data_IF_127629868964
#
_entry.id   IF_127629868964
#
_cell.length_a   1.000
_cell.length_b   1.000
_cell.length_c   1.000
_cell.angle_alpha   90.00
_cell.angle_beta   90.00
_cell.angle_gamma   90.00
#
_symmetry.space_group_name_H-M   'P 1'
#
loop_
_entity.id
_entity.type
_entity.pdbx_description
1 polymer ?
#
# COMPACT_ATOMS: atom_id res chain seq x y z
N UNK A 1 16.16 34.42 -2.12
CA UNK A 1 16.56 33.10 -3.10
C UNK A 1 15.35 33.85 -4.08
N UNK A 2 16.05 34.25 -5.57
CA UNK A 2 14.84 34.68 -6.50
C UNK A 2 14.62 33.15 -6.91
N UNK A 3 13.26 33.68 -7.24
CA UNK A 3 11.94 32.41 -7.98
C UNK A 3 12.45 31.78 -9.06
N UNK A 4 12.74 30.91 -9.56
CA UNK A 4 13.72 30.70 -10.58
C UNK A 4 11.91 30.39 -11.37
N UNK A 5 11.42 31.11 -12.09
CA UNK A 5 9.93 30.96 -13.04
C UNK A 5 10.93 30.22 -14.20
N UNK A 6 10.30 28.85 -14.30
CA UNK A 6 10.26 28.52 -15.87
C UNK A 6 8.95 29.11 -16.38
N UNK A 7 9.19 30.43 -16.78
CA UNK A 7 8.05 31.02 -17.35
C UNK A 7 7.82 31.06 -19.01
N UNK A 8 7.27 31.62 -19.48
CA UNK A 8 6.70 31.26 -20.90
C UNK A 8 7.99 31.54 -22.06
N UNK A 9 8.77 32.09 -21.40
CA UNK A 9 10.14 32.76 -22.27
C UNK A 9 11.04 31.22 -21.84
N UNK A 10 11.17 30.58 -21.45
CA UNK A 10 11.64 29.14 -21.20
C UNK A 10 11.17 27.96 -22.04
N UNK A 11 10.04 28.33 -22.37
CA UNK A 11 9.55 27.40 -23.11
C UNK A 11 9.58 27.43 -24.59
N UNK A 12 9.34 29.45 -24.71
CA UNK A 12 9.80 29.84 -25.86
C UNK A 12 11.14 29.53 -26.56
N UNK A 13 11.82 29.17 -25.50
CA UNK A 13 13.56 28.55 -25.61
C UNK A 13 13.36 27.29 -26.36
N UNK A 14 13.43 26.54 -25.88
CA UNK A 14 12.45 25.08 -25.92
C UNK A 14 12.10 24.92 -27.74
N UNK A 15 11.65 26.14 -28.40
CA UNK A 15 11.12 26.19 -29.79
C UNK A 15 12.06 26.58 -30.87
N UNK A 16 13.67 26.79 -30.48
CA UNK A 16 14.40 27.06 -31.43
C UNK A 16 15.37 25.51 -31.69
N UNK A 17 15.46 25.68 -33.28
CA UNK A 17 16.34 24.56 -33.53
C UNK A 17 17.58 24.12 -33.13
N UNK A 18 17.49 22.92 -32.91
CA UNK A 18 18.35 22.04 -31.48
C UNK A 18 20.29 22.28 -32.72
N UNK A 19 19.98 22.55 -34.02
CA UNK A 19 21.36 22.96 -34.94
C UNK A 19 21.93 23.85 -34.75
N UNK A 20 21.26 24.96 -33.70
CA UNK A 20 21.84 26.15 -33.72
C UNK A 20 22.54 26.02 -32.11
N UNK A 21 22.37 25.59 -31.12
CA UNK A 21 22.41 25.53 -30.10
C UNK A 21 24.09 25.23 -29.75
N UNK A 22 25.13 25.82 -29.21
CA UNK A 22 26.19 25.56 -28.59
C UNK A 22 26.17 25.05 -27.06
N UNK A 23 26.99 24.49 -26.63
CA UNK A 23 27.11 23.76 -25.47
C UNK A 23 27.04 24.35 -24.60
N UNK A 24 27.46 26.07 -24.67
CA UNK A 24 27.13 27.13 -23.42
C UNK A 24 25.73 27.34 -23.14
N UNK A 25 24.96 27.46 -24.45
CA UNK A 25 23.61 27.52 -24.45
C UNK A 25 22.73 26.92 -23.57
N UNK A 26 23.43 25.24 -23.87
CA UNK A 26 22.53 24.42 -23.54
C UNK A 26 22.60 24.52 -21.82
N UNK A 27 23.90 24.66 -21.62
CA UNK A 27 24.31 24.65 -20.05
C UNK A 27 23.58 25.77 -19.47
N UNK A 28 23.12 27.34 -19.95
CA UNK A 28 22.36 28.52 -19.93
C UNK A 28 21.20 27.89 -19.43
N UNK A 29 20.23 27.10 -20.49
CA UNK A 29 19.23 26.38 -20.44
C UNK A 29 19.22 25.90 -19.27
N UNK A 30 19.88 24.45 -18.91
CA UNK A 30 19.74 23.66 -18.13
C UNK A 30 19.75 24.61 -17.02
N UNK A 31 20.71 25.72 -16.21
CA UNK A 31 20.96 26.36 -15.21
C UNK A 31 19.58 26.81 -15.07
N UNK A 32 18.68 27.77 -16.03
CA UNK A 32 17.44 28.85 -15.86
C UNK A 32 16.02 27.23 -15.57
N UNK A 33 16.17 26.33 -16.20
CA UNK A 33 15.49 25.01 -15.95
C UNK A 33 15.76 24.66 -14.54
N UNK A 34 16.58 24.94 -13.75
CA UNK A 34 17.13 24.09 -12.61
C UNK A 34 17.11 22.56 -12.65
N UNK A 35 16.48 22.05 -11.21
CA UNK A 35 16.06 20.69 -11.11
C UNK A 35 14.95 20.21 -12.05
N UNK A 36 14.38 20.96 -12.68
CA UNK A 36 13.26 20.60 -13.68
C UNK A 36 14.25 20.06 -14.76
N UNK A 37 15.51 20.18 -15.57
CA UNK A 37 16.08 20.25 -16.59
C UNK A 37 16.17 18.22 -16.87
N UNK A 38 16.77 17.71 -16.00
CA UNK A 38 16.42 16.37 -16.29
C UNK A 38 14.94 15.82 -16.29
N UNK A 39 14.32 16.47 -16.17
CA UNK A 39 13.12 15.78 -15.61
C UNK A 39 12.32 15.98 -17.65
N UNK A 40 12.66 17.04 -17.65
CA UNK A 40 11.73 17.78 -19.58
C UNK A 40 12.89 17.69 -20.70
N UNK A 41 14.00 17.99 -20.10
CA UNK A 41 14.50 18.60 -21.40
C UNK A 41 15.35 17.16 -22.19
N UNK A 42 15.85 17.15 -23.31
CA UNK A 42 16.16 16.39 -24.21
C UNK A 42 17.51 15.67 -23.74
N UNK A 43 17.65 14.55 -23.87
CA UNK A 43 18.78 13.97 -23.15
C UNK A 43 20.21 14.58 -24.17
N UNK A 44 20.04 15.40 -25.82
CA UNK A 44 21.22 15.83 -26.20
C UNK A 44 21.39 16.82 -25.93
N UNK A 45 20.68 17.56 -24.99
CA UNK A 45 20.67 19.03 -24.52
C UNK A 45 21.10 19.13 -22.98
N UNK A 46 20.87 17.61 -22.27
CA UNK A 46 21.61 17.71 -21.11
C UNK A 46 23.21 17.06 -21.20
N UNK A 47 23.42 16.61 -22.16
CA UNK A 47 24.84 16.12 -22.58
C UNK A 47 25.64 16.89 -22.91
N UNK A 48 25.22 18.13 -24.15
CA UNK A 48 25.80 19.46 -24.47
C UNK A 48 26.24 20.27 -23.35
N UNK A 49 24.75 20.13 -22.34
CA UNK A 49 25.24 21.10 -20.89
C UNK A 49 26.32 20.82 -20.04
N UNK A 50 26.31 19.10 -19.98
CA UNK A 50 27.31 18.24 -19.46
C UNK A 50 28.42 18.43 -20.30
N UNK A 51 28.61 18.59 -21.26
CA UNK A 51 30.44 18.76 -22.16
C UNK A 51 30.54 20.27 -21.36
N UNK A 52 29.83 21.34 -21.40
CA UNK A 52 30.39 22.75 -21.36
C UNK A 52 31.03 22.39 -19.63
N UNK A 53 29.96 21.93 -18.56
CA UNK A 53 30.07 22.15 -17.60
C UNK A 53 31.19 21.44 -17.08
N UNK A 54 31.92 20.43 -17.89
CA UNK A 54 32.85 19.54 -17.75
C UNK A 54 34.45 20.46 -18.44
N UNK A 55 34.02 21.59 -19.31
CA UNK A 55 35.28 22.33 -19.80
C UNK A 55 35.51 23.37 -18.91
N UNK A 56 33.98 23.56 -18.00
CA UNK A 56 34.44 24.89 -16.79
C UNK A 56 35.01 23.76 -15.48
N UNK A 57 35.56 22.72 -15.95
CA UNK A 57 35.79 22.09 -14.22
C UNK A 57 34.97 21.53 -13.56
N UNK A 58 33.60 21.63 -13.87
CA UNK A 58 32.57 20.74 -13.09
C UNK A 58 32.27 19.56 -13.42
N UNK A 59 33.15 18.85 -13.10
CA UNK A 59 32.74 16.82 -13.45
C UNK A 59 31.89 16.83 -12.49
N UNK A 60 31.16 17.05 -11.35
CA UNK A 60 30.20 16.91 -10.62
C UNK A 60 28.94 17.08 -10.69
N UNK A 61 28.48 18.44 -11.47
CA UNK A 61 27.36 18.92 -12.20
C UNK A 61 27.56 18.03 -13.32
N UNK A 62 28.31 18.10 -13.87
CA UNK A 62 27.80 17.32 -15.34
C UNK A 62 27.64 15.88 -15.11
N UNK A 63 28.30 14.97 -14.50
CA UNK A 63 28.01 13.91 -13.62
C UNK A 63 26.56 14.17 -13.31
N UNK A 64 25.91 14.92 -12.30
CA UNK A 64 24.19 15.37 -12.28
C UNK A 64 23.39 15.15 -13.20
N UNK A 65 23.70 16.06 -14.12
CA UNK A 65 22.91 15.76 -15.72
C UNK A 65 23.03 14.80 -16.14
N UNK A 66 23.58 14.04 -16.16
CA UNK A 66 23.72 12.57 -17.00
C UNK A 66 23.27 11.61 -16.35
N UNK A 67 22.66 11.64 -14.96
CA UNK A 67 22.01 11.01 -14.14
C UNK A 67 20.51 10.66 -14.27
N UNK A 68 19.40 9.84 -14.24
CA UNK A 68 18.28 9.57 -14.73
C UNK A 68 17.84 10.60 -13.28
N UNK A 69 16.50 11.75 -13.57
CA UNK A 69 15.91 12.04 -12.26
C UNK A 69 15.66 10.51 -11.76
N UNK A 70 15.35 10.94 -10.30
CA UNK A 70 14.48 9.87 -9.56
C UNK A 70 13.79 10.85 -8.56
N UNK A 71 11.90 10.42 -8.29
CA UNK A 71 10.99 11.15 -7.89
C UNK A 71 12.16 11.11 -6.29
N UNK A 72 12.36 12.09 -5.48
CA UNK A 72 12.91 12.15 -4.22
C UNK A 72 11.96 13.35 -3.63
N UNK A 73 12.64 13.18 -2.16
CA UNK A 73 12.12 14.26 -0.87
C UNK A 73 10.30 14.17 -0.25
N UNK A 74 9.60 13.67 -1.07
CA UNK A 74 8.44 13.76 -0.32
C UNK A 74 7.59 12.24 -0.34
N UNK A 75 6.94 11.26 0.75
CA UNK A 75 6.32 9.81 0.91
C UNK A 75 5.46 9.74 -0.30
N UNK A 76 4.34 10.78 -0.86
CA UNK A 76 3.21 10.52 -1.34
C UNK A 76 4.02 11.35 -3.05
N UNK A 77 4.97 11.59 -3.20
CA UNK A 77 5.79 12.22 -4.46
C UNK A 77 5.26 10.90 -5.81
N UNK A 78 4.70 11.82 -7.33
CA UNK A 78 4.34 10.79 -7.75
C UNK A 78 4.73 11.36 -9.57
N UNK A 79 4.71 10.99 -10.56
CA UNK A 79 4.83 11.01 -11.81
C UNK A 79 4.10 11.13 -12.66
N UNK A 80 3.55 12.63 -13.46
CA UNK A 80 3.01 12.45 -14.21
C UNK A 80 3.57 12.06 -16.30
N UNK A 81 3.41 11.39 -16.52
CA UNK A 81 3.66 10.97 -17.43
C UNK A 81 2.81 11.61 -18.59
N UNK A 82 3.98 12.46 -19.80
CA UNK A 82 3.14 12.97 -20.78
C UNK A 82 3.75 12.79 -22.15
N UNK A 83 3.58 13.44 -22.46
CA UNK A 83 3.99 13.14 -24.57
C UNK A 83 3.79 14.85 -25.06
N UNK A 84 5.01 14.80 -25.53
CA UNK A 84 5.60 15.86 -26.40
C UNK A 84 4.56 16.11 -27.98
N UNK A 85 3.62 15.83 -28.07
CA UNK A 85 2.61 15.97 -28.98
C UNK A 85 3.16 16.63 -30.33
N UNK A 86 3.64 17.92 -29.78
CA UNK A 86 4.57 19.30 -31.37
C UNK A 86 6.26 18.98 -30.97
N UNK A 87 6.34 17.74 -30.93
CA UNK A 87 8.44 17.75 -30.77
C UNK A 87 8.88 18.91 -31.91
N UNK A 88 8.35 19.14 -32.95
CA UNK A 88 8.71 20.31 -34.37
C UNK A 88 9.13 22.16 -33.26
N UNK A 89 7.65 21.95 -32.89
CA UNK A 89 7.85 23.41 -31.84
C UNK A 89 8.43 23.30 -30.93
N UNK A 90 8.57 22.36 -30.27
CA UNK A 90 9.38 22.24 -29.14
C UNK A 90 10.78 20.94 -29.43
N UNK A 91 11.36 20.96 -29.71
CA UNK A 91 12.11 19.73 -30.29
C UNK A 91 13.44 20.03 -28.87
N UNK A 92 13.84 20.55 -28.04
CA UNK A 92 14.22 20.54 -27.20
C UNK A 92 13.72 19.91 -25.88
N UNK A 93 12.44 19.83 -25.66
CA UNK A 93 11.98 18.82 -24.89
C UNK A 93 11.94 17.62 -25.36
N UNK A 94 11.80 16.87 -24.53
CA UNK A 94 11.78 14.97 -24.79
C UNK A 94 10.52 14.60 -25.12
N UNK A 95 10.46 13.65 -26.44
CA UNK A 95 9.43 13.10 -26.65
C UNK A 95 8.15 12.57 -25.56
N UNK A 96 8.86 12.09 -24.94
CA UNK A 96 8.00 11.95 -23.28
C UNK A 96 8.63 12.47 -21.95
N UNK A 97 8.02 12.54 -21.32
CA UNK A 97 8.91 13.54 -19.77
C UNK A 97 7.77 12.99 -19.45
N UNK A 98 8.37 12.99 -17.93
CA UNK A 98 7.81 13.01 -16.07
C UNK A 98 7.69 14.41 -15.78
N UNK A 99 6.69 14.58 -14.87
CA UNK A 99 6.53 15.96 -14.15
C UNK A 99 6.30 15.46 -12.72
N UNK A 100 7.32 15.40 -11.77
CA UNK A 100 6.84 15.20 -10.57
C UNK A 100 6.16 16.15 -9.48
N UNK A 101 5.14 15.29 -8.89
CA UNK A 101 4.01 16.04 -8.17
C UNK A 101 3.64 15.13 -6.58
N UNK A 102 3.00 15.84 -5.57
CA UNK A 102 2.32 15.36 -4.74
C UNK A 102 1.26 16.59 -4.29
N UNK A 103 0.39 15.73 -3.71
CA UNK A 103 -1.09 16.11 -3.11
C UNK A 103 -0.82 17.01 -1.76
N UNK A 104 -1.47 18.02 -1.62
CA UNK A 104 -1.60 18.89 -0.44
C UNK A 104 -2.93 19.00 -0.14
N UNK A 105 -3.33 18.59 0.96
CA UNK A 105 -4.53 18.88 1.71
C UNK A 105 -4.14 20.37 2.79
N UNK A 106 -5.33 20.66 3.03
CA UNK A 106 -5.63 21.75 4.17
C UNK A 106 -7.13 22.00 4.50
N UNK A 107 -7.57 22.37 6.08
CA UNK A 107 -8.70 22.52 6.13
C UNK A 107 -9.06 23.94 5.71
N UNK A 108 -7.95 25.56 5.30
CA UNK A 108 -8.41 26.07 5.01
C UNK A 108 -7.82 26.11 3.18
N UNK A 109 -8.58 27.41 3.08
CA UNK A 109 -8.27 27.12 1.65
C UNK A 109 -6.66 27.67 1.20
N UNK A 110 -6.39 27.33 -0.19
CA UNK A 110 -5.02 27.53 -0.24
C UNK A 110 -4.74 29.12 -1.18
N UNK A 111 -3.95 29.39 -0.63
CA UNK A 111 -3.89 31.33 -1.46
C UNK A 111 -3.64 30.83 -3.21
N UNK A 112 -4.17 31.18 -4.62
CA UNK A 112 -4.45 30.90 -5.43
C UNK A 112 -3.30 30.10 -5.67
N UNK A 113 -3.10 29.20 -6.72
CA UNK A 113 -2.75 27.74 -7.03
C UNK A 113 -1.92 28.29 -8.84
N UNK A 114 -1.36 29.36 -8.62
CA UNK A 114 -1.01 29.85 -9.68
C UNK A 114 -0.03 29.41 -10.66
N UNK A 115 0.77 28.07 -9.57
CA UNK A 115 2.16 27.81 -10.31
C UNK A 115 1.75 26.64 -10.97
N UNK A 116 1.01 25.95 -11.06
CA UNK A 116 0.42 24.72 -12.19
C UNK A 116 -0.08 25.21 -13.67
N UNK A 117 -0.32 24.80 -14.41
CA UNK A 117 -1.10 24.90 -15.61
C UNK A 117 -2.65 25.05 -15.44
N UNK A 118 -3.39 25.48 -16.08
CA UNK A 118 -4.82 25.63 -16.24
C UNK A 118 -5.80 24.12 -16.47
N UNK A 119 -5.28 23.74 -17.58
CA UNK A 119 -5.31 22.02 -17.63
C UNK A 119 -5.34 21.28 -16.96
N UNK A 120 -4.66 21.19 -16.19
CA UNK A 120 -4.03 20.67 -14.74
C UNK A 120 -4.66 20.69 -13.83
N UNK A 121 -4.82 21.62 -13.51
CA UNK A 121 -5.67 22.53 -12.23
C UNK A 121 -7.08 21.90 -12.55
N UNK A 122 -7.57 22.47 -13.36
CA UNK A 122 -9.27 21.41 -14.02
C UNK A 122 -8.92 19.89 -14.08
N UNK A 123 -8.35 19.09 -14.49
CA UNK A 123 -8.28 18.08 -14.15
C UNK A 123 -7.86 17.35 -12.96
N UNK A 124 -7.24 17.94 -11.97
CA UNK A 124 -6.92 18.06 -10.06
C UNK A 124 -8.14 18.30 -9.29
N UNK A 125 -9.07 19.59 -10.24
CA UNK A 125 -10.29 19.64 -9.34
C UNK A 125 -11.53 19.03 -9.49
N UNK A 126 -11.41 18.45 -10.69
CA UNK A 126 -12.55 17.06 -11.46
C UNK A 126 -11.73 15.47 -10.66
N UNK A 127 -10.46 15.13 -10.68
CA UNK A 127 -10.15 13.88 -9.76
C UNK A 127 -10.55 14.68 -8.29
N UNK A 128 -10.59 15.31 -7.47
CA UNK A 128 -10.94 15.31 -6.33
C UNK A 128 -12.64 15.56 -6.38
N UNK A 129 -13.53 15.96 -7.09
CA UNK A 129 -14.87 15.92 -7.20
C UNK A 129 -15.27 14.58 -7.37
N UNK A 130 -14.20 13.34 -8.57
CA UNK A 130 -15.01 12.69 -8.60
C UNK A 130 -14.64 11.46 -7.64
N UNK A 131 -13.26 11.50 -6.76
CA UNK A 131 -13.23 10.95 -5.97
C UNK A 131 -14.11 11.05 -4.77
N UNK A 132 -14.20 12.40 -4.45
CA UNK A 132 -15.26 12.76 -3.12
C UNK A 132 -16.70 12.00 -2.74
N UNK A 133 -16.97 11.27 -4.24
CA UNK A 133 -18.11 10.78 -4.30
C UNK A 133 -17.99 9.59 -4.13
N UNK A 134 -17.39 9.00 -3.66
CA UNK A 134 -16.57 7.72 -2.92
C UNK A 134 -16.13 7.53 -1.55
N UNK A 135 -15.61 8.99 -0.84
CA UNK A 135 -14.44 9.10 -0.24
C UNK A 135 -15.14 10.48 0.92
N UNK A 136 -14.54 10.69 1.93
CA UNK A 136 -14.64 11.51 2.52
C UNK A 136 -13.22 12.18 2.61
N UNK A 137 -13.31 12.99 1.29
CA UNK A 137 -11.43 13.92 1.46
C UNK A 137 -11.60 15.46 2.36
N UNK A 138 -10.95 15.76 2.56
CA UNK A 138 -10.56 17.30 3.33
C UNK A 138 -11.18 18.41 1.87
N UNK A 139 -11.55 19.21 3.05
CA UNK A 139 -12.12 19.92 2.01
C UNK A 139 -11.23 20.81 1.06
N UNK A 140 -9.99 21.13 0.58
CA UNK A 140 -9.21 21.32 0.26
C UNK A 140 -8.14 20.28 -0.58
N UNK A 141 -7.63 20.83 -1.67
CA UNK A 141 -6.67 19.79 -2.04
C UNK A 141 -5.78 20.75 -3.34
N UNK A 142 -4.17 20.97 -2.94
CA UNK A 142 -3.85 20.92 -4.30
C UNK A 142 -2.78 20.32 -5.04
N UNK A 143 -2.21 20.48 -6.08
CA UNK A 143 -1.08 19.60 -6.42
C UNK A 143 0.07 21.28 -6.64
N UNK A 144 1.28 19.97 -6.05
CA UNK A 144 2.77 20.88 -6.17
C UNK A 144 3.74 19.75 -6.82
N UNK A 145 4.35 20.78 -6.94
CA UNK A 145 5.85 20.23 -7.88
C UNK A 145 6.61 19.61 -6.97
N UNK A 146 7.27 18.51 -6.80
CA UNK A 146 7.96 17.15 -6.28
C UNK A 146 9.60 17.50 -6.83
N UNK A 147 10.06 18.55 -7.31
CA UNK A 147 11.13 18.61 -7.92
C UNK A 147 12.51 18.78 -6.74
N UNK A 148 11.97 19.72 -5.87
CA UNK A 148 12.85 19.81 -4.75
C UNK A 148 12.29 20.31 -3.23
N UNK A 149 12.84 20.74 -1.93
CA UNK A 149 12.64 20.76 -1.32
C UNK A 149 12.26 22.89 -1.19
N UNK A 150 11.98 23.84 -2.12
CA UNK A 150 12.29 24.53 -2.74
C UNK A 150 11.04 24.45 -4.11
N UNK A 151 9.92 24.01 -3.86
CA UNK A 151 8.73 23.83 -4.57
C UNK A 151 8.10 25.03 -5.40
N UNK A 152 8.21 25.84 -4.56
CA UNK A 152 7.78 27.82 -4.58
C UNK A 152 8.46 27.95 -5.55
N UNK A 153 9.93 27.80 -6.10
CA UNK A 153 10.78 28.22 -6.77
C UNK A 153 10.06 28.33 -8.08
N UNK A 154 9.78 27.32 -8.74
CA UNK A 154 9.02 26.95 -10.14
C UNK A 154 7.64 27.34 -10.30
N UNK A 155 7.28 27.60 -11.72
CA UNK A 155 6.19 28.11 -11.49
C UNK A 155 5.67 27.58 -13.28
N UNK A 156 4.98 26.66 -13.61
CA UNK A 156 4.53 26.07 -14.99
C UNK A 156 3.16 26.53 -15.29
N UNK A 157 2.82 27.70 -14.67
CA UNK A 157 1.70 28.45 -14.99
C UNK A 157 1.28 28.74 -17.01
N UNK A 158 2.07 28.65 -17.45
CA UNK A 158 2.25 28.75 -18.97
C UNK A 158 1.93 27.85 -19.99
N UNK A 159 1.59 26.33 -19.31
CA UNK A 159 2.12 25.63 -20.26
C UNK A 159 1.07 24.89 -20.11
N UNK A 160 -0.25 25.90 -21.00
CA UNK A 160 -1.56 25.70 -21.43
C UNK A 160 -1.87 24.75 -22.52
N UNK A 161 -0.50 24.62 -23.35
CA UNK A 161 -0.50 23.97 -24.63
C UNK A 161 -0.40 22.54 -24.16
N UNK A 162 -0.30 21.99 -23.68
CA UNK A 162 0.10 20.34 -22.89
C UNK A 162 -1.02 19.93 -22.69
N UNK A 163 -1.48 18.44 -23.19
CA UNK A 163 -2.65 17.41 -23.19
C UNK A 163 -2.19 16.84 -21.75
N UNK A 164 -2.67 16.50 -20.31
CA UNK A 164 -2.48 16.42 -19.35
C UNK A 164 -3.69 15.04 -18.59
N UNK A 165 -4.33 14.94 -19.65
CA UNK A 165 -5.63 14.02 -19.67
C UNK A 165 -5.24 12.50 -18.76
N UNK A 166 -4.02 12.14 -19.57
CA UNK A 166 -3.37 10.76 -19.49
C UNK A 166 -2.80 10.93 -17.91
N UNK A 167 -3.03 12.11 -16.96
CA UNK A 167 -2.75 12.08 -15.65
C UNK A 167 -4.21 11.72 -14.36
N UNK A 168 -4.58 11.23 -14.70
CA UNK A 168 -6.24 10.88 -14.34
C UNK A 168 -6.05 9.90 -13.54
N UNK A 169 -5.55 8.75 -13.88
CA UNK A 169 -5.41 7.55 -12.77
C UNK A 169 -4.41 8.01 -11.89
N UNK A 170 -3.42 8.38 -12.14
CA UNK A 170 -1.90 8.67 -11.53
C UNK A 170 -2.71 9.35 -10.58
N UNK A 171 -2.88 10.60 -10.56
CA UNK A 171 -3.53 12.02 -9.78
C UNK A 171 -4.53 10.99 -9.18
N UNK A 172 -5.55 10.13 -9.27
CA UNK A 172 -6.63 9.54 -8.47
C UNK A 172 -6.26 8.85 -7.23
N UNK A 173 -4.78 7.91 -7.77
CA UNK A 173 -4.21 6.78 -7.06
C UNK A 173 -3.72 7.65 -5.94
N UNK A 174 -2.77 8.95 -6.55
CA UNK A 174 -2.27 9.63 -5.53
C UNK A 174 -3.03 10.25 -4.34
N UNK A 175 -4.09 10.51 -4.83
CA UNK A 175 -4.92 11.28 -3.78
C UNK A 175 -5.54 10.58 -2.66
N UNK A 176 -6.03 9.26 -2.92
CA UNK A 176 -6.22 8.43 -2.37
C UNK A 176 -5.06 8.00 -1.37
N UNK A 177 -4.20 7.83 -1.86
CA UNK A 177 -3.01 7.29 -0.97
C UNK A 177 -2.78 8.13 -0.22
N UNK A 178 -2.45 9.75 -0.50
CA UNK A 178 -2.02 10.78 0.59
C UNK A 178 -2.97 10.94 1.56
N UNK A 179 -4.59 10.69 0.98
CA UNK A 179 -5.16 10.89 2.04
C UNK A 179 -5.65 9.92 3.05
N UNK A 180 -5.21 8.17 2.64
CA UNK A 180 -4.88 7.44 3.34
C UNK A 180 -3.49 7.24 4.30
N UNK A 181 -2.90 8.47 4.23
CA UNK A 181 -1.84 8.74 5.11
C UNK A 181 -0.48 7.42 4.19
N UNK A 182 -0.89 7.12 3.15
CA UNK A 182 0.21 6.09 2.66
C UNK A 182 1.39 6.63 2.34
N UNK A 183 2.28 5.91 1.13
CA UNK A 183 3.43 6.39 0.64
C UNK A 183 2.78 5.71 -0.91
N UNK A 184 3.17 6.90 -1.58
CA UNK A 184 3.33 6.46 -3.14
C UNK A 184 5.08 5.35 -3.41
N UNK A 185 4.36 4.33 -4.03
CA UNK A 185 5.73 3.63 -4.46
C UNK A 185 6.54 4.41 -5.54
N UNK A 186 7.29 4.43 -5.60
CA UNK A 186 8.08 4.80 -6.41
C UNK A 186 8.47 4.28 -8.04
N UNK A 187 8.85 2.80 -7.88
CA UNK A 187 8.24 2.17 -8.98
C UNK A 187 7.19 2.02 -9.74
N UNK A 188 5.79 2.37 -9.27
CA UNK A 188 4.51 2.51 -9.81
C UNK A 188 4.38 4.00 -10.81
N UNK A 189 3.96 3.73 -11.98
CA UNK A 189 3.11 5.15 -12.90
C UNK A 189 1.90 4.44 -13.18
N UNK A 190 1.13 5.51 -13.64
CA UNK A 190 -0.16 4.99 -13.74
C UNK A 190 -0.62 5.97 -15.09
N UNK A 191 -0.82 5.51 -16.16
CA UNK A 191 -1.61 6.64 -17.47
C UNK A 191 -3.22 6.10 -17.45
N UNK A 192 -3.91 6.87 -18.01
CA UNK A 192 -5.17 6.42 -18.53
C UNK A 192 -6.29 7.90 -18.03
N UNK A 193 -7.12 8.07 -18.90
CA UNK A 193 -8.32 9.56 -18.60
C UNK A 193 -9.34 8.97 -18.45
N UNK A 194 -10.34 9.83 -17.77
CA UNK A 194 -11.42 9.45 -17.36
C UNK A 194 -12.70 10.22 -18.23
N UNK A 195 -13.45 9.60 -18.37
CA UNK A 195 -14.96 10.03 -19.03
C UNK A 195 -15.66 8.80 -18.68
N UNK A 196 -16.48 9.02 -17.55
CA UNK A 196 -17.33 8.20 -16.47
C UNK A 196 -16.70 6.75 -16.54
N UNK A 197 -15.46 6.75 -17.35
CA UNK A 197 -14.49 5.63 -16.58
C UNK A 197 -13.23 5.43 -17.28
N UNK A 198 -12.51 4.34 -17.39
CA UNK A 198 -10.95 4.76 -17.50
C UNK A 198 -10.97 4.34 -19.10
N UNK A 199 -10.80 5.81 -19.84
CA UNK A 199 -9.87 5.92 -20.96
C UNK A 199 -8.88 5.49 -21.42
N UNK A 200 -8.62 5.09 -22.66
CA UNK A 200 -7.07 4.74 -23.41
C UNK A 200 -7.21 6.23 -23.68
N UNK A 201 -5.49 6.28 -24.03
CA UNK A 201 -4.52 7.60 -23.64
C UNK A 201 -3.60 7.45 -24.84
N UNK A 202 -3.14 8.17 -25.97
CA UNK A 202 -1.77 8.56 -26.84
C UNK A 202 -0.45 7.37 -25.87
N UNK A 203 0.59 7.88 -26.63
CA UNK A 203 1.73 8.13 -26.66
C UNK A 203 1.88 6.79 -25.66
N UNK A 204 1.58 6.07 -25.35
CA UNK A 204 2.13 4.88 -24.33
C UNK A 204 3.23 4.13 -24.48
N UNK A 205 3.47 3.71 -25.40
CA UNK A 205 4.59 3.56 -26.03
C UNK A 205 6.05 4.46 -25.41
N UNK A 206 5.74 5.57 -25.66
CA UNK A 206 6.87 7.01 -25.43
C UNK A 206 6.95 6.54 -23.95
N UNK A 207 6.06 6.70 -22.80
CA UNK A 207 5.17 6.71 -21.77
C UNK A 207 6.10 5.43 -20.68
N UNK A 208 5.99 4.62 -21.25
CA UNK A 208 6.50 3.30 -21.30
C UNK A 208 7.87 3.32 -20.92
N UNK A 209 8.85 3.95 -21.89
CA UNK A 209 10.21 4.33 -22.04
C UNK A 209 10.65 5.32 -21.12
N UNK A 210 9.80 6.37 -20.63
CA UNK A 210 9.85 7.47 -20.04
C UNK A 210 9.44 7.01 -18.14
N UNK A 211 9.03 5.82 -18.31
CA UNK A 211 9.04 5.90 -17.14
C UNK A 211 10.22 4.35 -16.93
N UNK A 212 10.61 4.00 -17.36
CA UNK A 212 11.40 3.41 -17.25
C UNK A 212 12.76 3.93 -16.88
N UNK A 213 13.23 5.04 -17.73
CA UNK A 213 13.72 6.14 -17.10
C UNK A 213 14.20 6.65 -15.66
N UNK A 214 12.97 6.97 -15.42
CA UNK A 214 12.93 7.36 -13.97
C UNK A 214 12.66 6.16 -12.74
N UNK A 215 12.74 5.17 -13.30
CA UNK A 215 13.21 3.98 -12.67
C UNK A 215 12.17 3.32 -12.16
N UNK A 216 10.74 3.39 -13.08
CA UNK A 216 9.75 2.91 -12.77
C UNK A 216 9.65 1.12 -13.32
N UNK A 217 9.14 0.01 -12.45
CA UNK A 217 9.04 -1.04 -12.65
C UNK A 217 7.38 -1.98 -13.30
N UNK A 218 6.79 -0.78 -13.12
CA UNK A 218 5.37 -1.22 -13.19
C UNK A 218 4.62 -0.02 -13.83
N UNK A 219 3.76 -0.36 -15.05
CA UNK A 219 3.03 0.88 -15.83
C UNK A 219 1.81 0.30 -15.56
N UNK A 220 0.57 0.93 -15.07
CA UNK A 220 -0.72 0.87 -15.39
C UNK A 220 -0.91 1.46 -16.42
N UNK A 221 -1.75 1.07 -17.24
CA UNK A 221 -2.35 1.53 -18.71
C UNK A 221 -4.02 0.64 -18.63
N UNK A 222 -4.81 1.32 -19.49
CA UNK A 222 -6.07 0.55 -19.96
C UNK A 222 -5.83 -0.77 -20.58
N UNK A 223 -6.82 -1.66 -20.42
CA UNK A 223 -7.01 -2.88 -21.16
C UNK A 223 -6.86 -2.53 -22.62
N UNK A 224 -7.52 -1.26 -23.17
CA UNK A 224 -7.40 -1.23 -24.99
C UNK A 224 -5.73 -0.58 -25.06
N UNK A 225 -4.92 0.23 -23.98
CA UNK A 225 -3.21 0.47 -24.27
C UNK A 225 -2.53 -1.01 -24.42
N UNK A 226 -3.13 -1.30 -23.40
CA UNK A 226 -2.43 -2.79 -23.29
C UNK A 226 -2.41 -3.79 -24.62
N UNK A 227 -3.51 -3.89 -24.90
CA UNK A 227 -3.85 -4.42 -26.11
C UNK A 227 -2.96 -4.20 -27.54
N UNK A 228 -2.44 -2.88 -27.47
CA UNK A 228 -2.11 -2.07 -28.25
C UNK A 228 -0.62 -2.26 -28.29
N UNK A 229 0.10 -2.72 -27.74
CA UNK A 229 1.67 -2.87 -27.41
C UNK A 229 2.29 -4.33 -27.54
N UNK A 230 3.18 -4.42 -28.38
CA UNK A 230 3.75 -5.77 -28.78
C UNK A 230 5.11 -5.85 -28.22
N UNK A 231 5.50 -7.28 -27.92
CA UNK A 231 6.89 -7.22 -26.81
C UNK A 231 7.86 -6.49 -27.50
N UNK A 232 8.05 -5.78 -28.40
CA UNK A 232 8.73 -5.24 -29.36
C UNK A 232 9.15 -3.53 -28.72
N UNK A 233 8.39 -2.98 -28.33
CA UNK A 233 7.66 -1.67 -27.68
C UNK A 233 8.04 -2.05 -26.36
N UNK A 234 8.19 -2.74 -25.65
CA UNK A 234 8.06 -3.47 -24.16
C UNK A 234 9.74 -3.16 -23.69
N UNK A 235 9.96 -2.19 -22.98
CA UNK A 235 11.47 -2.58 -22.40
C UNK A 235 11.34 -3.94 -21.23
N UNK A 236 12.07 -4.81 -21.43
CA UNK A 236 12.69 -6.04 -20.43
C UNK A 236 12.05 -5.78 -18.78
N UNK A 237 12.49 -4.72 -18.92
CA UNK A 237 12.75 -4.93 -17.23
C UNK A 237 11.13 -3.71 -16.78
N UNK A 238 10.00 -3.32 -17.59
CA UNK A 238 8.79 -3.16 -17.01
C UNK A 238 7.40 -4.28 -17.12
N UNK A 239 7.02 -4.39 -16.52
CA UNK A 239 5.72 -4.70 -15.87
C UNK A 239 4.70 -3.85 -16.36
N UNK A 240 3.80 -4.16 -17.47
CA UNK A 240 2.68 -3.29 -17.50
C UNK A 240 1.37 -3.90 -17.64
N UNK A 241 0.55 -3.43 -16.24
CA UNK A 241 -0.24 -4.25 -16.25
C UNK A 241 -1.84 -3.39 -16.42
N UNK A 242 -3.00 -4.07 -16.87
CA UNK A 242 -4.13 -3.74 -17.38
C UNK A 242 -5.20 -2.78 -15.48
N UNK A 243 -5.40 -1.19 -15.69
CA UNK A 243 -6.54 -1.14 -14.81
C UNK A 243 -7.76 -1.52 -15.14
N UNK A 244 -8.19 -1.31 -14.58
CA UNK A 244 -10.10 -2.33 -14.53
C UNK A 244 -10.89 -1.83 -15.13
N UNK A 245 -11.33 -2.13 -16.25
CA UNK A 245 -12.81 -0.69 -15.96
C UNK A 245 -14.16 -1.20 -15.51
N UNK A 246 -13.95 -0.62 -14.44
CA UNK A 246 -15.38 -0.62 -13.63
C UNK A 246 -15.96 0.44 -13.61
N UNK A 247 -17.24 1.02 -14.23
CA UNK A 247 -18.14 1.87 -14.75
C UNK A 247 -19.22 2.05 -13.34
N UNK A 248 -19.32 3.06 -13.19
CA UNK A 248 -17.94 4.32 -12.55
C UNK A 248 -17.88 4.83 -11.78
N UNK A 249 -17.16 3.35 -11.20
CA UNK A 249 -16.76 3.47 -9.59
C UNK A 249 -15.16 3.31 -9.48
N UNK A 250 -14.95 5.06 -9.36
CA UNK A 250 -13.15 5.53 -9.78
C UNK A 250 -12.45 4.42 -8.83
N UNK A 251 -12.37 4.26 -7.55
CA UNK A 251 -11.69 3.32 -6.86
C UNK A 251 -12.01 2.10 -7.42
N UNK A 252 -12.78 1.61 -7.57
CA UNK A 252 -12.62 0.16 -8.33
C UNK A 252 -11.63 0.26 -9.58
N UNK A 253 -11.97 1.47 -10.46
CA UNK A 253 -11.02 1.11 -11.16
C UNK A 253 -9.91 1.40 -11.66
N UNK A 254 -9.12 1.72 -10.21
CA UNK A 254 -7.51 1.97 -9.84
C UNK A 254 -6.97 0.96 -8.50
N UNK A 255 -8.23 0.14 -8.38
CA UNK A 255 -8.29 -0.80 -7.33
C UNK A 255 -7.00 -2.01 -7.22
N UNK A 256 -6.33 -2.90 -8.34
CA UNK A 256 -5.24 -3.68 -8.18
C UNK A 256 -4.48 -2.35 -8.10
N UNK A 257 -3.97 -1.31 -8.86
CA UNK A 257 -2.81 -0.71 -8.98
C UNK A 257 -2.49 0.04 -7.25
N UNK A 258 -3.73 0.38 -6.78
CA UNK A 258 -3.48 0.88 -5.09
C UNK A 258 -3.05 -0.31 -4.24
N UNK A 259 -3.87 -1.61 -4.55
CA UNK A 259 -3.44 -2.94 -3.44
C UNK A 259 -1.96 -3.10 -4.16
N UNK A 260 -1.34 -2.96 -5.54
CA UNK A 260 -0.03 -3.25 -5.68
C UNK A 260 0.79 -1.81 -4.68
N UNK A 261 0.54 -0.77 -4.80
CA UNK A 261 0.76 0.32 -4.07
C UNK A 261 0.95 0.09 -2.87
N UNK A 262 0.26 -0.65 -1.96
CA UNK A 262 0.09 -0.79 -0.67
C UNK A 262 1.11 -1.83 0.42
N UNK A 263 2.43 -1.25 0.95
CA UNK A 263 3.72 -2.38 1.27
C UNK A 263 3.28 -2.66 2.84
N UNK A 264 3.24 -3.84 2.62
CA UNK A 264 2.96 -4.82 4.21
C UNK A 264 4.14 -3.82 4.98
N UNK A 265 3.74 -4.02 6.40
CA UNK A 265 4.30 -3.37 7.35
C UNK A 265 5.70 -4.27 7.97
N UNK A 266 6.89 -4.22 8.23
CA UNK A 266 7.86 -4.98 8.03
C UNK A 266 7.56 -5.64 9.58
N UNK A 267 7.59 -6.87 9.78
CA UNK A 267 7.64 -7.92 10.92
C UNK A 267 8.40 -7.02 11.86
N UNK A 268 7.93 -6.74 13.25
CA UNK A 268 9.26 -7.08 14.31
C UNK A 268 10.82 -8.11 13.97
N UNK A 269 11.58 -7.53 14.18
CA UNK A 269 12.64 -8.51 14.62
C UNK A 269 13.29 -8.82 16.10
N UNK A 270 12.68 -7.87 16.66
CA UNK A 270 13.34 -8.33 18.46
C UNK A 270 11.81 -8.12 18.97
N UNK A 271 11.81 -8.47 20.37
CA UNK A 271 10.63 -8.44 21.09
C UNK A 271 10.71 -7.04 21.94
N UNK A 272 11.10 -6.39 21.09
CA UNK A 272 11.21 -4.91 21.96
C UNK A 272 8.82 -4.35 21.75
N UNK A 273 9.15 -3.96 23.18
CA UNK A 273 7.34 -3.37 22.95
C UNK A 273 7.65 -2.10 22.10
N UNK A 274 8.15 -1.45 21.58
CA UNK A 274 7.87 -0.35 20.88
C UNK A 274 8.11 -0.53 19.25
N UNK A 275 9.06 -1.93 18.68
CA UNK A 275 8.87 -2.24 17.34
C UNK A 275 7.26 -3.25 17.79
N UNK A 276 6.84 -3.71 17.99
CA UNK A 276 5.44 -4.03 18.59
C UNK A 276 4.43 -3.11 18.42
N UNK A 277 4.69 -1.84 18.80
CA UNK A 277 3.40 -0.95 19.01
C UNK A 277 3.79 0.04 17.87
N UNK A 278 4.88 0.48 17.25
CA UNK A 278 4.51 0.79 15.74
C UNK A 278 4.22 -0.44 14.51
N UNK A 279 4.66 -1.50 14.72
CA UNK A 279 4.13 -2.72 13.56
C UNK A 279 2.09 -2.65 13.46
N UNK A 280 2.02 -2.97 14.93
CA UNK A 280 0.76 -3.13 15.07
C UNK A 280 -0.21 -1.87 14.36
N UNK A 281 0.39 -0.64 15.05
CA UNK A 281 -0.01 0.40 14.13
C UNK A 281 -0.05 0.72 12.87
N UNK A 282 0.81 0.24 12.51
CA UNK A 282 1.20 0.38 10.71
C UNK A 282 0.45 -1.10 10.12
N UNK A 283 -0.10 -2.06 11.01
CA UNK A 283 -0.80 -3.26 10.30
C UNK A 283 -1.89 -2.72 10.41
N UNK A 284 -2.71 -2.24 11.67
CA UNK A 284 -4.21 -1.73 11.40
C UNK A 284 -4.22 -0.68 10.22
N UNK A 285 -3.15 0.23 9.97
CA UNK A 285 -3.90 1.35 9.13
C UNK A 285 -3.74 0.75 7.76
N UNK A 286 -2.34 -0.32 7.50
CA UNK A 286 -2.52 -1.66 5.92
C UNK A 286 -3.75 -2.13 6.24
N UNK A 287 -4.37 -2.24 6.89
CA UNK A 287 -5.51 -3.43 7.37
C UNK A 287 -6.65 -2.58 6.43
N UNK A 288 -7.06 -1.63 7.52
CA UNK A 288 -7.87 -0.58 7.30
C UNK A 288 -7.68 0.13 5.57
N UNK A 289 -6.89 0.14 5.05
CA UNK A 289 -6.38 0.45 3.64
C UNK A 289 -7.27 -0.61 2.59
N UNK A 290 -7.00 -1.74 2.76
CA UNK A 290 -7.43 -2.97 2.13
C UNK A 290 -8.92 -3.05 2.12
N UNK A 291 -9.63 -2.82 3.43
CA UNK A 291 -10.66 -2.80 3.82
C UNK A 291 -11.69 -1.76 3.20
N UNK A 292 -10.50 -0.86 2.93
CA UNK A 292 -11.53 0.63 2.00
C UNK A 292 -11.29 0.49 0.20
N UNK A 293 -10.08 -0.56 -0.11
CA UNK A 293 -10.75 -1.16 -1.38
C UNK A 293 -11.74 -2.31 -1.81
N UNK A 294 -12.17 -2.75 -0.70
CA UNK A 294 -12.93 -4.25 -0.55
C UNK A 294 -12.23 -5.17 -1.08
N UNK A 295 -11.22 -5.02 -0.73
CA UNK A 295 -10.50 -6.43 -0.82
C UNK A 295 -10.22 -7.18 0.22
N UNK A 296 -11.35 -7.59 0.85
CA UNK A 296 -11.69 -8.70 2.08
C UNK A 296 -10.62 -9.96 1.83
N UNK A 297 -10.23 -10.35 0.67
CA UNK A 297 -9.71 -11.46 0.82
C UNK A 297 -7.96 -11.38 0.92
N UNK A 298 -7.68 -10.49 0.67
CA UNK A 298 -6.09 -9.97 0.86
C UNK A 298 -5.96 -8.94 2.43
N UNK A 299 -7.30 -8.82 3.13
CA UNK A 299 -7.36 -7.91 4.36
C UNK A 299 -7.38 -9.33 5.06
N UNK A 300 -7.86 -10.39 4.61
CA UNK A 300 -8.34 -11.45 5.61
C UNK A 300 -6.97 -12.43 5.81
N UNK A 301 -5.96 -12.39 4.45
CA UNK A 301 -5.02 -12.98 4.70
C UNK A 301 -3.76 -12.31 5.06
N UNK A 302 -3.91 -11.52 4.78
CA UNK A 302 -2.50 -10.39 5.87
C UNK A 302 -2.72 -10.44 7.55
N UNK A 303 -4.11 -10.12 7.71
CA UNK A 303 -4.27 -10.49 9.04
C UNK A 303 -4.25 -11.96 9.77
N UNK A 304 -4.34 -13.14 8.65
CA UNK A 304 -4.07 -14.26 9.41
C UNK A 304 -2.70 -14.58 9.40
N UNK A 305 -1.84 -14.40 8.28
CA UNK A 305 -0.60 -14.86 8.23
C UNK A 305 0.48 -14.03 8.21
N UNK A 306 -0.07 -12.51 8.45
CA UNK A 306 1.28 -11.51 8.96
C UNK A 306 0.60 -10.81 10.36
N UNK A 307 -0.23 -10.51 10.79
CA UNK A 307 -0.52 -9.81 12.01
C UNK A 307 -1.08 -10.64 13.16
N UNK A 308 -1.76 -11.87 12.84
CA UNK A 308 -2.23 -12.82 14.13
C UNK A 308 -0.41 -13.80 14.66
N UNK A 309 0.49 -13.82 13.68
CA UNK A 309 1.64 -14.85 14.48
C UNK A 309 2.02 -13.79 15.27
N UNK A 310 2.22 -12.40 14.78
CA UNK A 310 2.81 -11.19 15.89
C UNK A 310 2.23 -11.23 17.00
N UNK A 311 0.81 -10.89 16.88
CA UNK A 311 -0.46 -10.92 18.26
C UNK A 311 0.28 -12.44 19.14
N UNK A 312 0.00 -13.37 18.34
CA UNK A 312 0.44 -14.60 19.42
C UNK A 312 1.27 -14.84 20.18
N UNK A 313 2.98 -14.16 19.13
CA UNK A 313 4.27 -14.36 19.82
C UNK A 313 4.35 -13.12 20.95
N UNK A 314 3.75 -11.84 20.96
CA UNK A 314 3.73 -10.58 21.46
C UNK A 314 2.72 -10.86 23.12
N UNK A 315 1.47 -11.82 22.87
CA UNK A 315 1.00 -12.55 24.00
C UNK A 315 1.66 -13.73 24.94
N UNK A 316 2.56 -14.34 24.10
CA UNK A 316 3.10 -15.37 25.25
C UNK A 316 4.07 -14.70 26.13
N UNK A 317 5.08 -13.66 25.08
CA UNK A 317 6.03 -13.00 26.09
C UNK A 317 5.56 -12.14 26.84
N UNK A 318 4.53 -11.55 26.88
CA UNK A 318 4.19 -11.03 27.80
C UNK A 318 3.45 -11.47 29.03
N UNK A 319 2.93 -12.60 28.82
CA UNK A 319 2.49 -13.84 29.90
C UNK A 319 3.35 -14.64 30.24
N UNK A 320 5.17 -14.75 29.91
CA UNK A 320 6.22 -15.57 29.85
C UNK A 320 5.61 -17.10 29.95
N UNK A 321 4.70 -17.07 28.77
CA UNK A 321 4.17 -18.68 28.33
C UNK A 321 5.91 -19.83 28.00
N UNK A 322 6.51 -18.74 27.67
CA UNK A 322 7.70 -20.02 27.19
C UNK A 322 8.32 -20.39 28.47
N UNK A 323 7.94 -19.81 29.81
CA UNK A 323 8.47 -20.71 30.79
C UNK A 323 7.05 -21.58 31.07
N UNK A 324 6.35 -22.02 30.54
CA UNK A 324 5.44 -23.02 30.94
C UNK A 324 6.08 -24.25 29.92
N UNK A 325 6.81 -25.09 31.07
CA UNK A 325 7.57 -26.64 30.43
C UNK A 325 6.45 -27.73 30.77
N UNK A 326 5.11 -27.77 30.97
CA UNK A 326 4.38 -28.70 30.82
C UNK A 326 3.50 -28.60 29.48
N UNK A 327 3.27 -29.94 28.59
CA UNK A 327 2.30 -30.07 27.68
C UNK A 327 0.83 -29.69 27.97
N UNK A 328 0.38 -28.35 27.51
CA UNK A 328 -1.02 -28.37 27.59
C UNK A 328 -1.76 -28.77 26.15
N UNK A 329 -3.17 -29.68 26.82
CA UNK A 329 -4.09 -29.85 25.89
C UNK A 329 -5.15 -28.89 25.75
N UNK A 330 -5.91 -28.75 24.43
CA UNK A 330 -6.77 -27.27 24.21
C UNK A 330 -8.00 -28.16 24.06
N UNK A 331 -9.48 -27.59 24.45
CA UNK A 331 -10.68 -27.67 24.21
C UNK A 331 -10.84 -26.31 23.68
N UNK A 332 -11.23 -26.32 22.34
CA UNK A 332 -11.78 -24.55 21.54
C UNK A 332 -12.76 -24.93 20.84
N UNK A 333 -13.82 -23.80 20.77
CA UNK A 333 -14.73 -23.95 19.83
C UNK A 333 -14.45 -23.04 18.31
N UNK A 334 -14.87 -23.67 17.35
CA UNK A 334 -14.50 -23.08 15.92
C UNK A 334 -15.95 -21.81 15.68
N UNK A 335 -15.34 -20.82 15.89
CA UNK A 335 -16.41 -19.67 16.07
C UNK A 335 -16.31 -19.11 14.22
N UNK A 336 -17.11 -18.15 13.63
CA UNK A 336 -17.61 -17.91 12.13
C UNK A 336 -16.12 -17.26 11.59
N UNK A 337 -15.08 -16.55 12.77
CA UNK A 337 -14.36 -16.40 12.50
C UNK A 337 -13.06 -17.52 13.14
N UNK A 338 -12.24 -17.87 11.79
CA UNK A 338 -10.86 -18.62 12.65
C UNK A 338 -10.02 -17.75 13.48
N UNK A 339 -9.66 -16.40 13.40
CA UNK A 339 -8.56 -15.90 13.38
C UNK A 339 -8.62 -15.73 15.23
N UNK A 340 -9.59 -15.92 16.33
CA UNK A 340 -9.64 -16.47 17.43
C UNK A 340 -9.04 -17.70 17.78
N UNK A 341 -9.34 -19.17 17.27
CA UNK A 341 -8.55 -20.26 17.44
C UNK A 341 -7.70 -20.11 17.39
N UNK A 342 -6.91 -19.70 16.28
CA UNK A 342 -5.76 -19.61 15.10
C UNK A 342 -4.76 -18.69 16.29
N UNK A 343 -5.79 -18.00 16.86
CA UNK A 343 -4.38 -17.14 18.31
C UNK A 343 -4.37 -17.84 19.21
N UNK A 344 -5.64 -18.61 19.81
CA UNK A 344 -5.15 -19.18 21.16
C UNK A 344 -4.83 -20.22 20.99
N UNK A 345 -4.67 -20.99 19.97
CA UNK A 345 -3.58 -22.17 19.29
C UNK A 345 -2.29 -21.96 19.16
N UNK A 346 -2.04 -20.88 18.88
CA UNK A 346 -0.47 -19.54 18.36
C UNK A 346 -0.15 -19.66 20.28
N UNK A 347 -1.07 -18.90 21.13
CA UNK A 347 -0.56 -18.63 22.43
C UNK A 347 -0.38 -19.57 22.81
N UNK A 348 -1.09 -20.69 23.26
CA UNK A 348 -0.63 -22.02 23.71
C UNK A 348 0.01 -22.95 23.54
N UNK A 349 0.48 -23.34 21.95
CA UNK A 349 1.18 -24.23 21.27
C UNK A 349 0.47 -25.54 21.78
N UNK A 350 -0.32 -26.03 21.77
CA UNK A 350 -0.67 -26.76 22.98
C UNK A 350 -0.62 -28.15 21.92
N UNK A 351 0.21 -29.47 22.77
CA UNK A 351 0.68 -31.08 22.05
C UNK A 351 -1.15 -31.03 21.71
N UNK A 352 -2.23 -31.09 21.71
CA UNK A 352 -3.20 -31.52 21.95
C UNK A 352 -4.14 -30.59 21.68
N UNK A 353 -5.41 -30.95 20.86
CA UNK A 353 -6.37 -29.61 20.49
C UNK A 353 -7.55 -30.32 19.65
N UNK A 354 -8.80 -30.36 21.50
CA UNK A 354 -9.93 -30.78 20.65
C UNK A 354 -10.38 -29.97 20.18
N UNK A 355 -11.04 -29.36 18.63
CA UNK A 355 -11.97 -28.72 18.11
C UNK A 355 -13.41 -28.70 18.13
N UNK A 356 -14.20 -27.65 18.59
CA UNK A 356 -15.46 -28.12 18.73
C UNK A 356 -16.39 -27.16 17.38
N UNK A 357 -16.47 -28.01 16.76
CA UNK A 357 -16.90 -27.28 15.61
C UNK A 357 -18.91 -27.37 15.35
N UNK A 358 -19.29 -26.57 15.15
CA UNK A 358 -20.68 -26.25 14.33
C UNK A 358 -20.87 -26.48 13.03
N UNK A 359 -21.56 -27.16 12.69
CA UNK A 359 -22.61 -27.12 10.88
C UNK A 359 -21.99 -26.28 9.79
N UNK A 360 -22.23 -25.16 10.86
CA UNK A 360 -21.82 -23.84 9.60
C UNK A 360 -20.55 -23.79 9.47
N UNK A 361 -19.57 -24.35 10.58
CA UNK A 361 -17.99 -23.79 10.26
C UNK A 361 -17.35 -25.21 10.13
N UNK A 362 -17.43 -26.17 10.01
CA UNK A 362 -17.42 -27.46 9.97
C UNK A 362 -16.45 -27.53 8.02
N UNK A 363 -17.47 -26.35 7.43
CA UNK A 363 -16.38 -26.27 5.92
C UNK A 363 -15.04 -25.55 5.83
N UNK A 364 -14.86 -24.48 6.96
CA UNK A 364 -13.60 -23.87 7.39
C UNK A 364 -12.60 -24.30 7.59
N UNK A 365 -12.68 -25.51 8.58
CA UNK A 365 -11.95 -26.24 9.41
C UNK A 365 -10.82 -27.24 8.33
N UNK A 366 -11.10 -27.61 7.52
CA UNK A 366 -9.48 -27.98 6.99
C UNK A 366 -8.78 -27.19 6.25
N UNK A 367 -9.44 -25.50 6.00
CA UNK A 367 -8.18 -24.53 5.42
C UNK A 367 -7.25 -24.27 6.91
N UNK A 368 -7.95 -24.37 7.47
CA UNK A 368 -7.24 -23.72 9.09
C UNK A 368 -6.66 -24.77 10.12
N UNK A 369 -6.82 -26.11 9.38
CA UNK A 369 -6.47 -27.25 9.79
C UNK A 369 -4.95 -27.05 9.35
N UNK A 370 -5.33 -26.80 8.20
CA UNK A 370 -3.58 -27.02 7.02
C UNK A 370 -2.69 -25.86 7.27
N UNK A 371 -2.92 -24.88 7.77
CA UNK A 371 -2.14 -23.58 8.25
C UNK A 371 -2.02 -23.78 9.65
N UNK A 372 -2.68 -24.10 10.91
CA UNK A 372 -2.27 -24.25 12.03
C UNK A 372 -0.99 -26.25 12.11
N UNK A 373 -1.46 -27.30 10.86
CA UNK A 373 -0.27 -27.93 11.26
C UNK A 373 1.20 -27.64 10.35
N UNK A 374 1.44 -26.84 9.70
CA UNK A 374 2.27 -26.51 8.87
C UNK A 374 2.89 -25.57 9.47
N UNK A 375 2.40 -25.11 11.07
CA UNK A 375 3.03 -23.73 11.66
C UNK A 375 3.39 -24.63 13.20
N UNK A 376 2.38 -25.62 13.75
CA UNK A 376 2.96 -26.46 14.45
C UNK A 376 2.56 -27.88 14.35
N UNK A 377 3.83 -28.67 13.86
CA UNK A 377 3.39 -29.89 13.40
C UNK A 377 3.25 -30.95 14.75
N UNK A 378 3.87 -30.02 15.46
CA UNK A 378 3.48 -31.03 16.85
C UNK A 378 2.22 -31.60 17.58
N UNK A 379 1.22 -30.31 16.98
CA UNK A 379 0.18 -30.53 17.98
C UNK A 379 -0.85 -31.29 17.14
N UNK A 380 -1.40 -32.23 17.93
CA UNK A 380 -2.25 -33.38 17.15
C UNK A 380 -3.74 -32.57 17.39
N UNK A 381 -4.49 -32.37 16.31
CA UNK A 381 -6.18 -31.60 16.30
C UNK A 381 -6.82 -33.15 16.20
N UNK A 382 -7.80 -32.71 16.79
CA UNK A 382 -8.93 -33.58 16.49
C UNK A 382 -10.18 -32.57 16.83
N UNK A 383 -10.97 -33.15 15.75
CA UNK A 383 -12.71 -32.17 15.95
C UNK A 383 -13.94 -32.83 16.38
N UNK A 384 -14.95 -32.28 16.48
CA UNK A 384 -16.15 -33.07 17.35
C UNK A 384 -16.95 -32.00 16.87
N UNK A 385 -18.28 -32.24 17.14
CA UNK A 385 -19.51 -31.37 17.03
C UNK A 385 -19.89 -30.73 18.29
N UNK A 386 -20.17 -29.22 18.43
CA UNK A 386 -19.44 -28.38 19.18
C UNK A 386 -20.50 -28.72 20.80
N UNK A 387 -21.87 -30.06 20.11
CA UNK A 387 -22.06 -30.13 21.58
C UNK A 387 -22.03 -32.13 21.37
N UNK A 388 -20.33 -32.31 22.14
CA UNK A 388 -19.78 -33.57 22.09
C UNK A 388 -20.74 -34.08 23.67
N UNK A 389 -20.94 -35.14 23.70
CA UNK A 389 -21.31 -36.39 24.53
C UNK A 389 -20.58 -35.65 25.91
N UNK A 390 -20.52 -35.97 27.01
CA UNK A 390 -20.05 -35.76 28.03
C UNK A 390 -18.96 -36.87 28.20
N UNK A 391 -19.43 -38.13 27.95
CA UNK A 391 -18.10 -39.10 27.55
C UNK A 391 -17.60 -39.06 26.76
N UNK A 392 -17.40 -38.44 25.64
CA UNK A 392 -16.33 -37.97 24.77
C UNK A 392 -15.71 -36.81 25.18
N UNK A 393 -15.79 -35.82 25.92
CA UNK A 393 -15.45 -34.70 26.84
C UNK A 393 -14.48 -35.42 27.56
N UNK A 394 -15.30 -36.42 28.86
CA UNK A 394 -13.89 -37.08 29.69
C UNK A 394 -13.28 -38.14 28.90
N UNK A 395 -13.44 -38.79 28.00
CA UNK A 395 -12.53 -39.67 26.99
C UNK A 395 -11.32 -38.61 26.71
N UNK A 396 -11.86 -37.46 26.49
CA UNK A 396 -10.34 -36.90 25.81
C UNK A 396 -9.72 -36.26 27.43
N UNK A 397 -10.34 -36.06 28.17
CA UNK A 397 -9.29 -35.62 29.56
C UNK A 397 -9.27 -36.66 30.41
N UNK A 398 -9.38 -37.61 30.19
CA UNK A 398 -8.48 -39.21 30.51
C UNK A 398 -7.48 -39.70 30.13
N UNK A 399 -7.03 -38.62 29.05
CA UNK A 399 -5.79 -38.68 28.40
C UNK A 399 -4.90 -38.13 29.11
N UNK A 400 -4.92 -37.03 29.83
CA UNK A 400 -4.04 -35.84 30.71
C UNK A 400 -4.13 -35.63 31.53
N UNK A 401 -3.31 -35.14 32.18
CA UNK A 401 -3.45 -34.49 33.52
C UNK A 401 -4.53 -33.04 33.63
N UNK A 402 -5.43 -33.21 34.68
CA UNK A 402 -6.48 -32.60 34.43
C UNK A 402 -5.76 -30.67 34.54
N UNK A 403 -5.09 -30.58 35.69
CA UNK A 403 -4.10 -29.45 35.18
C UNK A 403 -3.18 -29.24 34.13
N UNK A 404 -3.54 -29.98 33.06
CA UNK A 404 -2.78 -29.43 31.64
C UNK A 404 -4.15 -29.89 30.44
N UNK A 405 -5.10 -29.81 31.58
CA UNK A 405 -6.16 -29.06 30.18
C UNK A 405 -6.62 -28.00 30.23
N UNK A 406 -6.94 -26.75 29.34
CA UNK A 406 -7.38 -26.13 28.96
C UNK A 406 -8.64 -25.94 28.51
N UNK A 407 -9.56 -25.18 28.72
CA UNK A 407 -11.31 -25.05 27.88
C UNK A 407 -11.15 -23.11 27.58
N UNK A 408 -11.12 -22.91 26.25
CA UNK A 408 -11.29 -21.46 25.74
C UNK A 408 -12.90 -21.25 25.98
N UNK A 409 -12.94 -20.01 26.57
CA UNK A 409 -14.00 -19.42 27.16
C UNK A 409 -14.58 -18.37 26.12
N UNK A 410 -13.02 -18.24 25.33
CA UNK A 410 -13.51 -16.78 24.22
C UNK A 410 -14.01 -17.07 23.20
N UNK A 411 -14.06 -17.60 22.54
CA UNK A 411 -14.83 -18.12 21.45
C UNK A 411 -16.20 -18.95 21.51
N UNK A 412 -17.29 -18.84 20.11
CA UNK A 412 -18.70 -19.30 20.39
C UNK A 412 -19.37 -18.17 20.63
N UNK A 413 -20.68 -19.00 20.89
CA UNK A 413 -22.05 -18.23 21.35
C UNK A 413 -22.44 -17.85 23.10
N UNK A 414 -22.70 -16.78 23.73
CA UNK A 414 -22.25 -16.88 25.01
C UNK A 414 -22.74 -18.19 25.75
N UNK A 415 -24.00 -18.68 24.76
CA UNK A 415 -24.23 -19.99 25.07
C UNK A 415 -23.15 -20.87 25.12
N UNK A 416 -22.54 -21.14 24.19
CA UNK A 416 -21.48 -22.04 24.22
C UNK A 416 -20.47 -22.44 24.87
N UNK A 417 -19.48 -20.49 25.59
CA UNK A 417 -19.03 -20.74 26.75
C UNK A 417 -19.49 -21.27 27.92
N UNK A 418 -20.85 -20.39 28.44
CA UNK A 418 -21.46 -21.25 29.06
C UNK A 418 -21.32 -22.49 29.82
N UNK A 419 -21.49 -23.54 28.35
CA UNK A 419 -21.38 -24.78 28.63
C UNK A 419 -20.65 -25.17 28.42
N UNK A 420 -19.53 -24.69 28.37
CA UNK A 420 -17.74 -25.04 27.98
C UNK A 420 -17.51 -24.47 29.63
N UNK A 421 -17.71 -23.34 30.08
CA UNK A 421 -18.07 -23.57 31.72
C UNK A 421 -18.32 -24.09 32.78
N UNK A 422 -19.67 -24.72 32.16
CA UNK A 422 -19.77 -25.86 32.66
C UNK A 422 -19.11 -27.05 33.18
N UNK A 423 -18.59 -27.75 31.87
CA UNK A 423 -17.66 -28.73 31.47
C UNK A 423 -16.63 -28.33 32.13
N UNK A 424 -16.02 -27.12 32.29
CA UNK A 424 -15.00 -26.52 33.45
C UNK A 424 -15.06 -26.89 34.16
N UNK A 425 -16.23 -26.84 35.21
CA UNK A 425 -16.67 -26.99 36.55
C UNK A 425 -16.52 -28.81 36.82
N UNK A 426 -17.16 -29.53 35.88
CA UNK A 426 -17.48 -30.72 35.50
C UNK A 426 -16.37 -32.12 35.49
N UNK A 427 -15.53 -31.57 34.67
CA UNK A 427 -14.34 -32.21 34.29
C UNK A 427 -13.08 -31.67 35.12
N UNK A 428 -13.46 -30.51 36.19
CA UNK A 428 -12.06 -29.80 36.70
C UNK A 428 -10.90 -29.64 36.01
N UNK A 429 -10.75 -28.81 34.54
CA UNK A 429 -10.17 -28.25 33.47
C UNK A 429 -9.63 -26.69 33.81
N UNK A 430 -8.46 -25.91 33.26
CA UNK A 430 -8.03 -24.50 34.18
C UNK A 430 -9.47 -23.73 32.60
N UNK A 431 -9.91 -22.45 32.69
CA UNK A 431 -10.30 -21.78 31.83
C UNK A 431 -9.36 -21.02 31.13
N UNK A 432 -9.43 -20.27 29.97
CA UNK A 432 -9.13 -19.08 29.42
C UNK A 432 -10.18 -18.33 28.25
N UNK A 433 -9.10 -17.24 29.13
CA UNK A 433 -9.93 -16.20 28.19
C UNK A 433 -9.30 -15.00 27.79
N UNK A 434 -9.25 -14.60 25.85
CA UNK A 434 -8.46 -13.87 25.39
C UNK A 434 -9.05 -12.51 25.49
N UNK A 435 -9.53 -11.50 26.13
CA UNK A 435 -9.45 -10.37 26.18
C UNK A 435 -9.12 -9.37 25.38
N UNK A 436 -9.83 -8.37 24.28
CA UNK A 436 -9.20 -7.57 23.33
C UNK A 436 -10.25 -6.67 22.39
N UNK A 437 -9.19 -5.37 22.87
CA UNK A 437 -9.78 -4.28 22.31
C UNK A 437 -10.41 -4.11 21.40
N UNK A 438 -11.38 -3.09 20.88
CA UNK A 438 -12.35 -3.30 19.86
C UNK A 438 -12.38 -1.71 19.38
N UNK A 439 -12.19 -1.55 18.03
CA UNK A 439 -12.44 -0.39 17.37
C UNK A 439 -12.92 -0.17 16.18
N UNK A 440 -14.53 0.37 15.57
CA UNK A 440 -15.17 0.10 15.29
C UNK A 440 -15.22 -1.24 14.42
N UNK A 441 -15.83 -1.82 15.67
CA UNK A 441 -16.42 -3.65 15.59
C UNK A 441 -15.25 -4.67 14.88
N UNK A 442 -14.19 -4.18 14.75
CA UNK A 442 -12.82 -4.78 14.73
C UNK A 442 -11.81 -5.24 15.83
N UNK A 443 -11.37 -6.17 16.10
CA UNK A 443 -10.60 -6.65 16.87
C UNK A 443 -9.24 -5.87 16.47
N UNK A 444 -8.81 -5.27 18.23
CA UNK A 444 -7.46 -4.16 17.26
C UNK A 444 -6.33 -5.50 18.03
N UNK A 445 -5.26 -5.79 16.62
CA UNK A 445 -4.99 -6.86 17.20
C UNK A 445 -3.06 -6.32 17.85
N UNK A 446 -2.62 -6.39 19.01
CA UNK A 446 -1.66 -6.32 19.49
C UNK A 446 -2.07 -5.58 20.88
N UNK A 447 -3.43 -5.91 21.45
CA UNK A 447 -4.30 -5.85 22.21
C UNK A 447 -4.74 -6.79 23.32
N UNK A 448 -4.53 -7.92 23.09
CA UNK A 448 -4.58 -9.18 23.33
C UNK A 448 -4.24 -9.50 24.96
N UNK A 449 -5.08 -9.86 25.67
CA UNK A 449 -4.50 -10.05 27.11
C UNK A 449 -5.24 -11.44 27.14
N UNK A 450 -4.44 -12.37 28.02
CA UNK A 450 -4.65 -13.63 28.41
C UNK A 450 -5.16 -13.73 29.80
N UNK A 451 -6.15 -14.35 30.45
CA UNK A 451 -6.73 -14.51 31.21
C UNK A 451 -6.77 -15.83 31.17
N UNK A 452 -6.02 -16.44 32.67
CA UNK A 452 -6.35 -17.45 33.52
C UNK A 452 -7.73 -17.74 34.24
N UNK A 453 -8.36 -18.96 34.09
CA UNK A 453 -9.06 -19.12 35.20
C UNK A 453 -8.76 -20.74 36.11
N UNK A 454 -8.62 -20.96 37.42
CA UNK A 454 -8.44 -22.03 38.07
C UNK A 454 -9.65 -23.11 38.02
N UNK A 455 -8.83 -24.50 37.95
CA UNK A 455 -10.15 -25.22 37.91
C UNK A 455 -10.77 -25.25 39.11
N UNK A 456 -12.15 -25.16 38.36
CA UNK A 456 -13.63 -24.97 39.66
C UNK A 456 -13.97 -26.41 39.65
N UNK A 457 -12.93 -26.75 41.10
CA UNK A 457 -13.10 -28.53 41.43
C UNK A 457 -12.69 -29.14 42.36
#
# INVERSE_FOLDING_TARGET
>A
MRRTTVDADLLRKCGSPSEDWSDIDAELLVTAWGRLAPWVLADSVLEAAARSAESHGNSMHAATLRQSPRIRGHECAFAILLVNRDKNRYPLIRESFALPFYWESSEQPFPSSADVPMPLQKLAADVVKTMRREQQLAPHWRLRLAVDSFSDSYSLRNWNDLAFESAWAILAMALWTTQSKGKMPRNLVATAAWDNGLKSVEGVPEKIREAKRIGAEFVYVTEENRAQLTPELLPESIHVLPLTNVLPQPIAAIRDALAHSLTEPPIPSTDSPTEWDMFFHEAHAHRNRLNQLNDRKTSDRYYTETVLPVAAEKCRATHHLDELTKPISLIVILSKGSGLLELIVRVLRPVRCLVLVTDDTTKDWPNVLLRLQRELPECQFETENWKPSLERLQAFRDQQPTHLLVGDLTSGTKRMTLEMSEWNQRLGFRGIYIETDFVDKQAKAGTERLHWFPALG
#
